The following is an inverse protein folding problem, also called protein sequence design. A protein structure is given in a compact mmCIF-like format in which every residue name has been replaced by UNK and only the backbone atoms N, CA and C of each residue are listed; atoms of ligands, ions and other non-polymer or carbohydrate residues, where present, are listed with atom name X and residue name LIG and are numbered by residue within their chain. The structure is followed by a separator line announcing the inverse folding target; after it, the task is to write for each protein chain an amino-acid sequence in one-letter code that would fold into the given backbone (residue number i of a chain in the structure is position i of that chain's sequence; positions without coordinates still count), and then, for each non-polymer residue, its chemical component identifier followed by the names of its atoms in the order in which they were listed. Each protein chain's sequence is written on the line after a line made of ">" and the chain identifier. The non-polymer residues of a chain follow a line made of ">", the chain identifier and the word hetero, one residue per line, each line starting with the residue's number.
data_IF_562412333661
#
_entry.id   IF_562412333661
#
_cell.length_a   1.000
_cell.length_b   1.000
_cell.length_c   1.000
_cell.angle_alpha   90.00
_cell.angle_beta   90.00
_cell.angle_gamma   90.00
#
_symmetry.space_group_name_H-M   'P 1'
#
loop_
_entity.id
_entity.type
_entity.pdbx_description
1 polymer ?
#
# COMPACT_ATOMS: atom_id res chain seq x y z
N UNK A 1 -38.54 22.67 -8.22
CA UNK A 1 -38.33 21.37 -8.84
C UNK A 1 -37.00 21.34 -9.64
N UNK A 2 -35.86 20.72 -9.03
CA UNK A 2 -34.76 20.86 -9.36
C UNK A 2 -34.03 20.78 -10.34
N UNK A 3 -33.18 21.39 -11.24
CA UNK A 3 -33.10 20.70 -12.12
C UNK A 3 -31.60 19.85 -12.24
N UNK A 4 -31.87 18.99 -10.77
CA UNK A 4 -31.09 17.46 -10.83
C UNK A 4 -32.31 16.23 -10.93
N UNK A 5 -33.54 17.05 -10.64
CA UNK A 5 -34.63 15.37 -10.80
C UNK A 5 -35.13 15.47 -12.31
N UNK A 6 -34.66 16.47 -13.24
CA UNK A 6 -35.18 16.60 -14.77
C UNK A 6 -33.99 15.68 -15.18
N UNK A 7 -33.10 14.97 -14.91
CA UNK A 7 -31.58 14.16 -15.70
C UNK A 7 -31.74 12.79 -15.19
N UNK A 8 -32.60 12.80 -14.42
CA UNK A 8 -32.88 11.09 -14.11
C UNK A 8 -34.20 10.65 -14.77
N UNK A 9 -35.05 11.58 -15.37
CA UNK A 9 -36.00 11.17 -16.25
C UNK A 9 -35.67 10.93 -17.94
N UNK A 10 -34.66 11.93 -18.22
CA UNK A 10 -34.10 11.96 -19.52
C UNK A 10 -34.24 10.42 -20.05
N UNK A 11 -35.03 10.06 -21.04
CA UNK A 11 -34.49 8.85 -21.75
C UNK A 11 -33.31 7.92 -22.86
N UNK A 12 -32.52 9.38 -22.91
CA UNK A 12 -30.62 8.93 -23.14
C UNK A 12 -30.42 8.72 -21.98
N UNK A 13 -30.18 9.21 -21.07
CA UNK A 13 -29.74 8.54 -19.52
C UNK A 13 -29.89 7.48 -18.77
N UNK A 14 -31.58 6.73 -18.94
CA UNK A 14 -32.07 6.25 -18.92
C UNK A 14 -31.54 4.67 -19.34
N UNK A 15 -31.71 4.87 -20.80
CA UNK A 15 -31.26 3.75 -21.29
C UNK A 15 -29.65 3.54 -21.66
N UNK A 16 -29.08 4.20 -20.99
CA UNK A 16 -26.97 4.35 -20.79
C UNK A 16 -27.24 3.53 -19.61
N UNK A 17 -27.88 3.61 -18.87
CA UNK A 17 -27.77 2.63 -17.44
C UNK A 17 -28.40 1.83 -17.58
N UNK A 18 -28.98 1.36 -18.44
CA UNK A 18 -29.76 0.02 -18.60
C UNK A 18 -28.75 -0.75 -19.44
N UNK A 19 -28.30 -0.12 -20.89
CA UNK A 19 -26.83 -1.07 -21.96
C UNK A 19 -26.06 -1.24 -20.55
N UNK A 20 -25.02 -0.39 -19.62
CA UNK A 20 -24.29 -0.89 -18.49
C UNK A 20 -24.45 -1.85 -17.99
N UNK A 21 -25.98 -2.01 -17.27
CA UNK A 21 -26.15 -2.93 -16.23
C UNK A 21 -26.28 -4.21 -17.05
N UNK A 22 -26.65 -4.14 -18.33
CA UNK A 22 -27.11 -5.14 -18.72
C UNK A 22 -25.52 -5.99 -19.64
N UNK A 23 -24.70 -4.76 -19.92
CA UNK A 23 -23.18 -5.15 -20.42
C UNK A 23 -22.20 -6.06 -19.57
N UNK A 24 -22.67 -5.60 -18.16
CA UNK A 24 -21.89 -6.05 -16.52
C UNK A 24 -22.00 -6.99 -16.28
N UNK A 25 -23.56 -7.54 -16.43
CA UNK A 25 -24.19 -8.65 -16.27
C UNK A 25 -23.86 -10.08 -16.92
N UNK A 26 -23.83 -9.66 -18.26
CA UNK A 26 -23.64 -10.73 -19.41
C UNK A 26 -22.69 -10.89 -20.28
N UNK A 27 -21.75 -10.02 -20.23
CA UNK A 27 -20.06 -10.38 -20.82
C UNK A 27 -19.15 -9.50 -19.98
N UNK A 28 -18.16 -11.34 -20.10
CA UNK A 28 -16.87 -11.15 -19.26
C UNK A 28 -15.70 -10.51 -20.23
N UNK A 29 -15.58 -10.76 -21.36
CA UNK A 29 -14.97 -10.37 -22.07
C UNK A 29 -15.17 -9.87 -23.61
N UNK A 30 -14.49 -8.99 -24.72
CA UNK A 30 -14.80 -8.62 -25.90
C UNK A 30 -15.85 -9.64 -26.95
N UNK A 31 -15.03 -11.01 -27.20
CA UNK A 31 -15.28 -11.82 -27.53
C UNK A 31 -16.69 -12.46 -27.33
N UNK A 32 -17.35 -12.51 -26.25
CA UNK A 32 -19.04 -12.91 -25.60
C UNK A 32 -19.42 -11.71 -26.01
N UNK A 33 -18.89 -10.52 -26.18
CA UNK A 33 -20.13 -9.26 -26.22
C UNK A 33 -20.25 -9.30 -28.11
N UNK A 34 -19.40 -9.77 -28.55
CA UNK A 34 -19.54 -9.83 -30.40
C UNK A 34 -19.83 -11.51 -30.79
N UNK A 35 -19.95 -12.70 -29.79
CA UNK A 35 -20.29 -13.58 -29.77
C UNK A 35 -22.01 -13.72 -30.10
N UNK A 36 -22.73 -12.99 -29.24
CA UNK A 36 -24.20 -13.00 -29.72
C UNK A 36 -24.47 -12.95 -31.00
N UNK A 37 -25.42 -13.73 -31.32
CA UNK A 37 -25.67 -13.72 -32.91
C UNK A 37 -27.32 -12.93 -32.44
N UNK A 38 -27.08 -12.37 -33.40
CA UNK A 38 -28.25 -11.36 -33.40
C UNK A 38 -29.47 -11.44 -34.77
N UNK A 39 -30.29 -12.82 -34.18
CA UNK A 39 -31.23 -13.47 -35.21
C UNK A 39 -32.14 -12.16 -36.08
N UNK A 40 -32.77 -12.26 -37.15
CA UNK A 40 -34.13 -11.38 -37.67
C UNK A 40 -35.23 -11.06 -36.92
N UNK A 41 -35.87 -9.79 -37.11
CA UNK A 41 -36.84 -9.46 -35.96
C UNK A 41 -37.28 -10.09 -35.67
N UNK A 42 -37.67 -9.96 -34.36
CA UNK A 42 -38.68 -10.84 -33.58
C UNK A 42 -39.65 -9.99 -33.35
N UNK A 43 -40.89 -10.75 -33.15
CA UNK A 43 -41.96 -10.42 -32.64
C UNK A 43 -42.39 -10.25 -31.22
N UNK A 44 -41.33 -11.42 -30.26
CA UNK A 44 -41.40 -11.52 -28.77
C UNK A 44 -40.92 -9.55 -28.58
N UNK A 45 -41.58 -8.97 -27.88
CA UNK A 45 -41.07 -7.87 -26.87
C UNK A 45 -39.81 -8.11 -26.14
N UNK A 46 -39.64 -9.29 -24.91
CA UNK A 46 -38.73 -9.56 -24.55
C UNK A 46 -37.44 -9.47 -25.25
N UNK A 47 -37.35 -10.42 -26.18
CA UNK A 47 -36.41 -11.50 -26.93
C UNK A 47 -35.51 -9.33 -27.99
N UNK A 48 -36.50 -8.76 -28.63
CA UNK A 48 -36.43 -7.40 -29.15
C UNK A 48 -35.87 -6.68 -28.15
N UNK A 49 -36.21 -6.60 -26.77
CA UNK A 49 -35.04 -5.37 -25.59
C UNK A 49 -33.80 -6.04 -25.66
N UNK A 50 -34.10 -7.55 -25.44
CA UNK A 50 -32.41 -8.03 -25.01
C UNK A 50 -31.63 -7.72 -26.45
N UNK A 51 -32.03 -7.72 -27.50
CA UNK A 51 -31.32 -7.22 -29.07
C UNK A 51 -31.14 -5.58 -28.89
N UNK A 52 -32.00 -5.34 -28.62
CA UNK A 52 -31.34 -3.33 -28.51
C UNK A 52 -30.39 -3.12 -27.16
N UNK A 53 -29.85 -3.95 -26.35
CA UNK A 53 -29.14 -3.59 -25.42
C UNK A 53 -27.61 -4.17 -25.57
N UNK A 54 -27.95 -5.09 -26.67
CA UNK A 54 -26.72 -5.97 -27.13
C UNK A 54 -25.99 -5.02 -28.27
N UNK A 55 -26.65 -4.47 -29.18
CA UNK A 55 -26.45 -3.57 -30.08
C UNK A 55 -26.33 -2.13 -29.18
N UNK A 56 -26.50 -1.62 -28.35
CA UNK A 56 -26.12 -0.17 -28.14
C UNK A 56 -25.06 -0.67 -26.97
N UNK A 57 -24.72 -1.95 -26.18
CA UNK A 57 -23.37 -2.16 -25.69
C UNK A 57 -22.47 -2.88 -26.69
N UNK A 58 -22.66 -3.15 -28.05
CA UNK A 58 -21.48 -2.89 -29.02
C UNK A 58 -21.31 -1.19 -29.17
N UNK A 59 -21.96 -1.08 -29.95
CA UNK A 59 -21.92 0.86 -29.73
C UNK A 59 -21.00 2.07 -29.04
N UNK A 60 -21.67 1.60 -27.78
CA UNK A 60 -20.72 2.53 -26.84
C UNK A 60 -19.25 1.51 -26.52
N UNK A 61 -19.30 0.30 -26.77
CA UNK A 61 -17.88 -0.31 -26.62
C UNK A 61 -17.03 0.28 -28.08
N UNK A 62 -17.67 0.66 -29.09
CA UNK A 62 -16.81 0.78 -30.08
C UNK A 62 -16.50 2.48 -30.39
N UNK A 63 -17.33 3.16 -29.34
CA UNK A 63 -16.90 4.66 -28.86
C UNK A 63 -15.66 4.56 -27.57
N UNK A 64 -15.73 4.03 -27.00
CA UNK A 64 -14.90 3.79 -25.69
C UNK A 64 -15.28 4.37 -24.36
N UNK A 65 -16.97 4.01 -24.44
CA UNK A 65 -18.04 4.26 -23.33
C UNK A 65 -17.86 3.04 -22.21
N UNK A 66 -17.73 1.64 -22.79
CA UNK A 66 -17.57 0.73 -22.64
C UNK A 66 -16.33 0.28 -22.94
N UNK A 67 -15.55 -0.70 -21.41
CA UNK A 67 -14.40 -1.44 -21.59
C UNK A 67 -14.56 -2.58 -20.77
N UNK A 68 -13.96 -3.65 -21.62
CA UNK A 68 -13.49 -4.58 -20.55
C UNK A 68 -12.30 -4.31 -19.97
N UNK A 69 -12.00 -4.52 -18.40
CA UNK A 69 -10.63 -4.40 -17.88
C UNK A 69 -10.25 -5.90 -17.73
N UNK A 70 -8.64 -5.83 -17.91
CA UNK A 70 -8.29 -7.13 -17.38
C UNK A 70 -7.59 -7.07 -16.16
N UNK A 71 -8.47 -8.05 -15.54
CA UNK A 71 -7.76 -8.98 -14.17
C UNK A 71 -8.79 -8.52 -13.67
N UNK A 72 -10.23 -9.02 -13.48
CA UNK A 72 -11.35 -9.34 -12.29
C UNK A 72 -12.20 -8.54 -12.53
N UNK A 73 -13.31 -8.54 -12.10
CA UNK A 73 -14.47 -7.89 -11.70
C UNK A 73 -14.46 -6.82 -10.30
N UNK A 74 -13.92 -5.57 -11.11
CA UNK A 74 -14.50 -4.45 -9.77
C UNK A 74 -15.78 -4.27 -10.42
N UNK A 75 -16.59 -4.55 -9.85
CA UNK A 75 -17.94 -3.98 -9.96
C UNK A 75 -18.35 -2.68 -9.99
N UNK A 76 -18.10 -1.73 -10.42
CA UNK A 76 -18.14 -0.27 -10.46
C UNK A 76 -19.70 0.31 -9.78
N UNK A 77 -19.10 0.64 -8.46
CA UNK A 77 -20.71 1.29 -7.52
C UNK A 77 -21.57 2.04 -8.45
N UNK A 78 -22.74 1.56 -8.88
CA UNK A 78 -23.26 1.98 -9.51
C UNK A 78 -24.79 2.76 -8.41
N UNK A 79 -24.84 1.98 -7.84
CA UNK A 79 -26.14 2.16 -6.59
C UNK A 79 -25.41 2.28 -4.92
N UNK A 80 -25.97 3.53 -4.57
CA UNK A 80 -25.90 3.80 -2.82
C UNK A 80 -27.04 4.30 -2.88
N UNK A 81 -27.48 4.25 -1.42
CA UNK A 81 -28.39 4.86 -1.08
C UNK A 81 -27.97 6.60 -0.31
N UNK A 82 -26.69 6.37 0.31
CA UNK A 82 -26.10 7.54 0.79
C UNK A 82 -24.35 7.30 0.03
N UNK A 83 -23.93 8.18 1.12
CA UNK A 83 -21.97 8.30 0.98
C UNK A 83 -21.47 7.59 2.08
N UNK A 84 -21.91 7.12 3.02
CA UNK A 84 -21.69 6.09 3.96
C UNK A 84 -21.84 4.88 3.57
N UNK A 85 -23.00 4.27 2.55
CA UNK A 85 -22.89 3.50 1.85
C UNK A 85 -21.61 2.97 0.96
N UNK A 86 -21.47 3.95 0.34
CA UNK A 86 -20.52 4.29 -0.91
C UNK A 86 -19.50 3.68 0.03
N UNK A 87 -18.81 4.73 1.16
CA UNK A 87 -17.52 4.46 1.98
C UNK A 87 -17.57 3.30 2.09
N UNK A 88 -18.72 2.74 2.26
CA UNK A 88 -18.42 1.31 2.92
C UNK A 88 -18.22 -0.17 1.94
N UNK A 89 -19.20 0.29 0.49
CA UNK A 89 -18.61 -0.31 -0.37
C UNK A 89 -17.12 -0.34 -0.90
N UNK A 90 -16.84 0.87 -1.41
CA UNK A 90 -15.64 1.04 -1.57
C UNK A 90 -14.32 0.85 -0.49
N UNK A 91 -14.82 1.06 0.40
CA UNK A 91 -13.59 -0.06 1.54
C UNK A 91 -13.43 -1.43 2.09
N UNK A 92 -14.62 -2.05 1.34
CA UNK A 92 -14.74 -3.51 0.82
C UNK A 92 -13.98 -3.96 -0.19
N UNK A 93 -13.90 -3.42 -1.30
CA UNK A 93 -13.04 -3.16 -2.34
C UNK A 93 -11.34 -2.78 -2.41
N UNK A 94 -11.53 -1.77 -1.82
CA UNK A 94 -10.35 -1.42 -1.47
C UNK A 94 -10.06 -0.92 0.44
N UNK A 95 -9.08 -1.68 0.60
CA UNK A 95 -9.05 -1.61 2.07
C UNK A 95 -8.37 0.03 2.53
N UNK A 96 -9.15 0.62 3.04
CA UNK A 96 -7.82 2.34 3.56
C UNK A 96 -8.41 2.50 5.13
N UNK A 97 -7.57 2.99 5.66
CA UNK A 97 -7.10 2.68 7.08
C UNK A 97 -6.68 4.94 7.68
N UNK A 98 -8.22 5.43 8.09
CA UNK A 98 -7.49 6.47 8.61
C UNK A 98 -7.52 6.93 10.09
N UNK A 99 -6.00 6.69 9.87
CA UNK A 99 -5.51 6.90 11.71
C UNK A 99 -6.04 8.08 12.44
N UNK A 100 -5.67 8.27 13.72
CA UNK A 100 -5.86 9.60 14.19
C UNK A 100 -4.82 10.60 14.15
N UNK A 101 -3.84 10.19 13.20
CA UNK A 101 -3.05 11.42 13.36
C UNK A 101 -3.19 12.07 11.85
N UNK A 102 -4.64 12.07 11.22
CA UNK A 102 -5.27 12.31 9.95
C UNK A 102 -4.37 11.75 8.95
N UNK A 103 -3.71 10.55 8.74
CA UNK A 103 -2.70 9.92 7.65
C UNK A 103 -3.66 8.99 7.04
N UNK A 104 -3.49 9.01 5.85
CA UNK A 104 -4.67 7.87 4.98
C UNK A 104 -3.51 6.60 4.79
N UNK A 105 -3.96 5.88 4.91
CA UNK A 105 -3.12 4.18 4.63
C UNK A 105 -3.74 3.27 3.49
N UNK A 106 -3.21 3.42 2.38
CA UNK A 106 -3.56 2.32 1.48
C UNK A 106 -2.98 1.05 1.57
N UNK A 107 -3.77 -0.25 1.73
CA UNK A 107 -3.21 -1.61 1.43
C UNK A 107 -3.13 -1.87 -0.09
N UNK A 108 -1.88 -1.85 -0.28
CA UNK A 108 -1.36 -2.22 -1.54
C UNK A 108 -1.22 -3.84 -1.80
N UNK A 109 -2.53 -3.89 -2.38
CA UNK A 109 -2.54 -5.52 -3.05
C UNK A 109 -1.04 -6.38 -3.93
N UNK A 110 -0.91 -5.21 -4.58
CA UNK A 110 0.28 -6.12 -5.37
C UNK A 110 1.93 -6.12 -4.51
N UNK A 111 2.16 -5.14 -3.43
CA UNK A 111 3.35 -5.22 -2.18
C UNK A 111 2.82 -5.58 -0.86
N UNK A 112 1.34 -6.24 -0.75
CA UNK A 112 0.98 -6.68 0.52
C UNK A 112 1.70 -6.01 1.67
N UNK A 113 1.34 -4.28 1.84
CA UNK A 113 1.77 -3.58 2.43
C UNK A 113 0.85 -2.38 2.91
N UNK A 114 0.41 -1.82 3.82
CA UNK A 114 -0.08 -0.59 3.71
C UNK A 114 1.08 0.56 3.49
N UNK A 115 0.70 1.52 3.01
CA UNK A 115 1.22 2.85 2.57
C UNK A 115 0.51 4.11 2.55
N UNK A 116 1.38 4.81 2.91
CA UNK A 116 0.94 6.64 3.09
C UNK A 116 -0.14 6.67 1.76
N UNK A 117 -0.96 7.35 1.83
CA UNK A 117 -1.14 8.30 0.27
C UNK A 117 -2.11 9.67 1.29
N UNK A 118 -2.61 10.57 0.09
CA UNK A 118 -3.36 11.58 0.49
C UNK A 118 -4.80 11.60 -0.38
N UNK A 119 -5.74 12.68 -0.12
CA UNK A 119 -6.56 12.88 -0.18
C UNK A 119 -7.33 12.87 -1.52
N UNK A 120 -5.97 12.88 -2.45
CA UNK A 120 -6.04 12.77 -4.07
C UNK A 120 -5.96 11.67 -4.31
N UNK A 121 -5.53 10.81 -4.26
CA UNK A 121 -4.86 9.37 -4.42
C UNK A 121 -6.56 8.22 -4.14
N UNK A 122 -6.91 8.86 -2.61
CA UNK A 122 -8.28 8.66 -1.84
C UNK A 122 -9.82 8.59 -2.92
N UNK A 123 -9.58 10.09 -3.70
CA UNK A 123 -10.60 10.46 -4.56
C UNK A 123 -10.59 9.74 -6.26
N UNK A 124 -9.22 9.78 -6.39
CA UNK A 124 -9.13 8.68 -7.77
C UNK A 124 -9.59 7.01 -7.49
N UNK A 125 -9.32 6.49 -6.68
CA UNK A 125 -10.01 5.06 -6.22
C UNK A 125 -11.33 5.49 -5.94
N UNK A 126 -12.30 6.58 -5.66
CA UNK A 126 -13.97 6.42 -5.59
C UNK A 126 -14.00 7.35 -7.23
N UNK A 127 -13.47 7.69 -8.52
CA UNK A 127 -13.39 7.99 -9.14
C UNK A 127 -13.35 6.84 -10.31
N UNK A 128 -12.49 5.54 -9.74
CA UNK A 128 -11.98 4.36 -10.28
C UNK A 128 -13.20 3.19 -10.31
N UNK A 129 -13.58 3.15 -9.13
CA UNK A 129 -14.66 2.09 -8.41
C UNK A 129 -15.96 2.76 -8.25
N UNK A 130 -16.20 3.69 -8.68
CA UNK A 130 -18.15 3.93 -8.24
C UNK A 130 -18.20 5.75 -9.55
N UNK A 131 -19.42 5.73 -9.62
CA UNK A 131 -19.84 7.02 -10.33
C UNK A 131 -19.91 8.01 -9.63
N UNK A 132 -19.70 8.10 -8.72
CA UNK A 132 -19.88 9.33 -7.62
C UNK A 132 -18.82 10.62 -8.66
N UNK A 133 -19.66 11.67 -8.15
CA UNK A 133 -18.87 13.03 -8.71
C UNK A 133 -17.87 13.31 -7.36
N UNK A 134 -16.94 13.16 -8.68
CA UNK A 134 -15.83 13.75 -6.80
C UNK A 134 -15.19 14.84 -7.60
N UNK A 135 -15.53 15.52 -8.76
CA UNK A 135 -15.56 17.09 -9.22
C UNK A 135 -15.98 18.15 -8.41
N UNK A 136 -17.33 17.99 -8.01
CA UNK A 136 -18.09 18.85 -7.32
C UNK A 136 -17.28 19.06 -6.11
N UNK A 137 -17.11 19.87 -5.85
CA UNK A 137 -16.50 20.51 -4.22
C UNK A 137 -17.46 20.10 -3.02
N UNK A 138 -18.55 20.42 -3.02
CA UNK A 138 -19.57 20.17 -2.21
C UNK A 138 -19.45 17.64 -2.13
N UNK A 139 -19.90 17.62 -3.01
CA UNK A 139 -19.84 16.37 -3.15
C UNK A 139 -18.89 15.61 -2.80
N UNK A 140 -17.50 15.79 -3.29
CA UNK A 140 -16.63 15.68 -2.71
C UNK A 140 -15.90 15.33 -1.59
N UNK A 141 -16.28 16.61 -0.83
CA UNK A 141 -16.14 16.81 0.67
C UNK A 141 -17.25 15.78 1.59
N UNK A 142 -18.50 15.68 1.37
CA UNK A 142 -19.23 14.31 1.71
C UNK A 142 -18.67 13.34 1.27
N UNK A 143 -18.00 13.04 0.15
CA UNK A 143 -17.71 11.46 0.13
C UNK A 143 -16.33 11.29 1.00
N UNK A 144 -15.84 12.38 0.88
CA UNK A 144 -14.44 11.93 1.83
C UNK A 144 -14.57 12.12 3.27
N UNK A 145 -15.53 13.18 3.75
CA UNK A 145 -15.95 13.17 5.13
C UNK A 145 -16.36 11.34 5.67
N UNK A 146 -17.29 11.24 4.72
CA UNK A 146 -18.23 9.35 5.13
C UNK A 146 -16.45 8.40 4.97
N UNK A 147 -15.89 8.65 3.88
CA UNK A 147 -14.82 7.62 3.95
C UNK A 147 -13.97 7.68 5.38
N UNK A 148 -13.43 9.11 5.87
CA UNK A 148 -12.63 9.21 6.97
C UNK A 148 -13.59 8.52 7.91
N UNK A 149 -14.46 8.84 8.23
CA UNK A 149 -15.28 7.99 9.21
C UNK A 149 -15.67 6.36 9.26
N UNK A 150 -15.54 5.72 8.08
CA UNK A 150 -16.04 4.52 8.21
C UNK A 150 -14.47 4.01 7.83
N UNK A 151 -13.40 4.21 7.42
CA UNK A 151 -12.34 4.32 7.53
C UNK A 151 -11.92 3.87 8.75
N UNK A 152 -11.66 5.06 9.49
CA UNK A 152 -11.37 5.17 11.07
C UNK A 152 -12.11 3.98 11.96
N UNK A 153 -13.26 3.46 11.50
CA UNK A 153 -13.32 2.06 12.24
C UNK A 153 -12.58 0.51 12.15
N UNK A 154 -12.47 0.37 10.63
CA UNK A 154 -11.73 -0.35 10.09
C UNK A 154 -10.09 -0.54 10.58
N UNK A 155 -9.73 -0.19 11.65
CA UNK A 155 -8.34 0.00 11.94
C UNK A 155 -7.44 -1.47 11.98
N UNK A 156 -6.89 -2.20 11.37
CA UNK A 156 -6.18 -2.87 10.68
C UNK A 156 -5.32 -3.53 12.84
N UNK A 157 -4.99 -4.45 12.70
CA UNK A 157 -4.15 -4.92 13.87
C UNK A 157 -2.79 -4.86 14.17
N UNK A 158 -2.12 -4.27 15.30
CA UNK A 158 -0.81 -3.84 14.83
C UNK A 158 -0.19 -5.66 14.98
N UNK A 159 1.05 -5.79 14.07
CA UNK A 159 2.12 -6.87 13.89
C UNK A 159 2.30 -6.80 15.22
N UNK A 160 2.75 -8.31 15.38
CA UNK A 160 3.58 -8.85 16.35
C UNK A 160 4.99 -8.36 16.16
N UNK A 161 5.92 -8.07 17.17
CA UNK A 161 7.29 -7.37 16.92
C UNK A 161 8.05 -8.93 16.39
N UNK A 162 7.52 -9.81 16.31
CA UNK A 162 8.42 -11.08 16.33
C UNK A 162 7.98 -11.30 14.52
N UNK A 163 7.33 -10.71 13.97
CA UNK A 163 6.89 -11.23 12.39
C UNK A 163 7.63 -10.18 11.89
N UNK A 164 8.09 -10.70 10.66
CA UNK A 164 8.98 -10.67 9.32
C UNK A 164 8.08 -10.97 8.66
N UNK A 165 7.80 -9.99 7.51
CA UNK A 165 7.08 -10.07 5.91
C UNK A 165 8.08 -10.41 4.98
N UNK A 166 8.25 -11.43 4.23
CA UNK A 166 9.17 -11.92 3.06
C UNK A 166 7.77 -11.88 1.96
N UNK A 167 8.08 -10.65 1.22
CA UNK A 167 6.72 -10.55 -0.04
C UNK A 167 5.84 -10.74 0.65
N UNK A 168 4.71 -11.92 0.17
CA UNK A 168 3.53 -12.19 0.83
C UNK A 168 3.32 -13.12 2.01
N UNK A 169 4.37 -13.81 2.25
CA UNK A 169 4.57 -14.55 3.60
C UNK A 169 5.14 -13.68 4.95
N UNK A 170 4.22 -14.07 5.95
CA UNK A 170 4.70 -13.84 7.20
C UNK A 170 4.93 -14.70 7.63
N UNK A 171 6.28 -14.20 8.30
CA UNK A 171 7.02 -15.67 9.74
C UNK A 171 7.01 -14.98 10.85
N UNK A 172 6.41 -15.85 12.01
CA UNK A 172 7.06 -14.91 13.51
C UNK A 172 7.96 -15.95 13.15
N UNK A 173 9.01 -15.30 13.73
CA UNK A 173 10.47 -15.74 14.16
C UNK A 173 10.39 -16.80 15.46
N UNK A 174 9.71 -16.38 16.18
CA UNK A 174 10.05 -17.38 17.86
C UNK A 174 9.20 -18.48 17.38
N UNK A 175 8.19 -18.23 17.23
CA UNK A 175 6.96 -19.82 17.46
C UNK A 175 7.35 -20.80 15.29
N UNK A 176 7.84 -19.94 14.60
CA UNK A 176 7.80 -20.67 13.20
C UNK A 176 6.26 -20.98 12.59
N UNK A 177 5.42 -19.96 13.07
CA UNK A 177 3.99 -20.10 12.04
C UNK A 177 4.55 -19.21 10.68
N UNK A 178 3.51 -19.70 9.71
CA UNK A 178 3.59 -18.98 8.62
C UNK A 178 2.01 -18.80 8.28
N UNK A 179 1.96 -17.39 7.64
CA UNK A 179 0.66 -17.10 7.09
C UNK A 179 0.84 -15.77 5.89
N UNK A 180 -0.24 -16.42 4.80
CA UNK A 180 0.02 -14.79 3.69
C UNK A 180 -0.54 -13.44 4.49
N UNK A 181 0.60 -12.68 4.09
CA UNK A 181 0.02 -10.74 4.21
C UNK A 181 -1.11 -10.98 4.00
N UNK A 182 -1.84 -10.02 4.81
CA UNK A 182 -3.78 -9.49 4.43
C UNK A 182 -4.14 -8.26 5.11
N UNK A 183 -4.94 -7.32 4.61
CA UNK A 183 -5.85 -6.21 5.05
C UNK A 183 -5.43 -6.20 6.45
N UNK A 184 -5.78 -7.35 7.43
CA UNK A 184 -6.06 -7.23 8.92
C UNK A 184 -5.19 -6.83 9.22
N UNK A 185 -4.07 -6.93 9.13
CA UNK A 185 -2.47 -6.71 9.74
C UNK A 185 -2.57 -5.19 9.50
N UNK A 186 -1.98 -4.67 10.14
CA UNK A 186 -1.40 -3.21 10.00
C UNK A 186 0.75 -3.19 9.58
N UNK A 187 0.70 -3.74 8.03
CA UNK A 187 2.20 -4.24 7.90
C UNK A 187 2.95 -3.52 7.32
N UNK A 188 3.80 -2.06 6.98
CA UNK A 188 4.29 -1.37 6.13
C UNK A 188 5.68 -1.47 5.55
N UNK A 189 6.24 -3.01 5.90
CA UNK A 189 7.58 -3.03 5.56
C UNK A 189 8.02 -4.53 5.12
N UNK A 190 7.59 -4.93 4.23
CA UNK A 190 7.72 -6.27 3.80
C UNK A 190 9.12 -6.59 3.12
N UNK A 191 9.96 -7.30 3.12
CA UNK A 191 11.04 -7.41 2.46
C UNK A 191 10.76 -7.70 1.06
N UNK A 192 11.56 -7.55 -0.16
CA UNK A 192 11.14 -7.32 -1.15
C UNK A 192 11.82 -9.03 -1.91
N UNK A 193 11.63 -9.95 -1.11
CA UNK A 193 12.46 -11.10 -1.49
C UNK A 193 11.12 -12.24 -1.06
N UNK A 194 10.66 -13.19 -2.01
CA UNK A 194 10.31 -14.31 -1.78
C UNK A 194 11.12 -15.27 -0.83
N UNK A 195 10.41 -15.75 0.62
CA UNK A 195 11.28 -16.86 1.40
C UNK A 195 11.69 -17.73 0.13
N UNK A 196 12.96 -18.75 0.61
CA UNK A 196 13.20 -19.72 -0.75
C UNK A 196 12.85 -21.00 0.83
N UNK A 197 11.97 -21.81 -0.85
CA UNK A 197 11.45 -23.27 -0.05
C UNK A 197 12.28 -23.85 0.91
N UNK A 198 13.29 -23.69 0.99
CA UNK A 198 14.97 -24.93 1.47
C UNK A 198 14.83 -24.00 3.16
N UNK A 199 14.37 -22.28 3.34
CA UNK A 199 15.09 -21.72 4.22
C UNK A 199 16.38 -21.74 4.24
N UNK A 200 17.14 -22.40 4.13
CA UNK A 200 18.87 -22.18 4.35
C UNK A 200 19.09 -23.03 2.76
N UNK A 201 19.89 -21.84 2.19
CA UNK A 201 20.76 -22.75 0.93
C UNK A 201 22.33 -22.12 1.03
N UNK A 202 23.34 -22.22 0.81
CA UNK A 202 24.37 -22.11 1.00
C UNK A 202 24.94 -20.76 -0.06
N UNK A 203 25.40 -19.47 0.46
CA UNK A 203 25.78 -18.52 0.07
C UNK A 203 27.59 -17.94 -0.29
N UNK A 204 28.12 -18.93 -0.97
CA UNK A 204 29.10 -19.16 -1.04
C UNK A 204 30.29 -17.43 -1.39
N UNK A 205 29.21 -17.17 -2.53
CA UNK A 205 29.57 -15.66 -3.12
C UNK A 205 29.53 -14.43 -1.80
N UNK A 206 28.79 -14.55 -1.16
CA UNK A 206 27.92 -13.63 0.24
C UNK A 206 29.62 -13.78 1.09
N UNK A 207 29.63 -15.38 1.36
CA UNK A 207 30.34 -15.64 2.42
C UNK A 207 32.23 -14.68 2.21
N UNK A 208 32.02 -15.22 1.14
CA UNK A 208 33.91 -15.43 0.64
C UNK A 208 34.26 -13.71 0.40
N UNK A 209 33.09 -12.88 -0.05
CA UNK A 209 32.88 -11.33 0.15
C UNK A 209 32.49 -10.50 1.59
N UNK A 210 32.34 -11.26 2.28
CA UNK A 210 32.15 -10.95 3.77
C UNK A 210 33.49 -11.09 4.16
N UNK A 211 34.27 -12.32 4.21
CA UNK A 211 35.21 -12.67 4.40
C UNK A 211 36.22 -12.03 3.88
N UNK A 212 36.20 -11.88 2.88
CA UNK A 212 37.61 -10.50 2.16
C UNK A 212 37.35 -9.57 3.26
N UNK A 213 36.16 -8.89 3.61
CA UNK A 213 35.78 -7.76 4.07
C UNK A 213 36.45 -7.44 5.80
N UNK A 214 35.95 -8.66 6.51
CA UNK A 214 36.24 -8.69 7.81
C UNK A 214 36.76 -9.94 8.47
N UNK A 215 37.31 -10.50 7.55
CA UNK A 215 37.69 -12.06 8.53
C UNK A 215 37.01 -13.23 8.82
N UNK A 216 37.12 -14.13 8.70
CA UNK A 216 36.32 -15.24 9.15
C UNK A 216 35.58 -15.22 9.92
N UNK A 217 36.31 -15.10 11.45
CA UNK A 217 35.79 -14.67 12.60
C UNK A 217 34.14 -13.63 12.44
N UNK A 218 34.51 -12.98 11.87
CA UNK A 218 33.66 -11.10 11.83
C UNK A 218 32.12 -11.81 10.72
N UNK A 219 32.46 -12.90 9.52
CA UNK A 219 31.16 -12.98 8.63
C UNK A 219 29.93 -13.48 9.61
N UNK A 220 30.11 -14.14 10.69
CA UNK A 220 29.09 -14.42 11.35
C UNK A 220 28.32 -13.08 11.67
N UNK A 221 29.21 -12.02 12.41
CA UNK A 221 28.39 -10.69 12.63
C UNK A 221 27.66 -10.47 11.97
N UNK A 222 28.50 -9.78 10.48
CA UNK A 222 27.97 -9.00 9.46
C UNK A 222 26.32 -10.09 8.93
N UNK A 223 26.58 -11.36 9.00
CA UNK A 223 24.91 -11.83 8.52
C UNK A 223 24.12 -11.35 10.13
N UNK A 224 24.51 -11.77 11.61
CA UNK A 224 23.86 -11.27 12.65
C UNK A 224 23.17 -9.64 12.56
N UNK A 225 24.00 -8.78 11.97
CA UNK A 225 23.50 -7.28 11.47
C UNK A 225 22.09 -7.31 10.42
N UNK A 226 22.52 -7.80 9.52
CA UNK A 226 21.56 -8.34 8.60
C UNK A 226 20.05 -8.81 9.26
N UNK A 227 20.07 -10.11 9.99
CA UNK A 227 19.40 -10.26 10.66
C UNK A 227 18.59 -9.65 11.59
N UNK A 228 19.05 -9.16 12.74
CA UNK A 228 18.70 -8.10 13.44
C UNK A 228 17.89 -6.52 12.59
N UNK A 229 18.08 -6.98 11.22
CA UNK A 229 17.99 -5.40 10.73
C UNK A 229 16.21 -5.93 10.04
N UNK A 230 16.11 -7.22 10.00
CA UNK A 230 15.24 -7.65 10.05
C UNK A 230 13.54 -7.76 10.44
N UNK A 231 13.77 -7.27 12.30
CA UNK A 231 12.79 -7.71 13.08
C UNK A 231 12.61 -5.84 13.37
N UNK A 232 11.31 -6.15 13.26
CA UNK A 232 10.76 -4.76 14.00
C UNK A 232 10.53 -4.56 14.87
N UNK A 233 11.88 -4.28 15.43
CA UNK A 233 12.03 -3.95 17.16
C UNK A 233 13.03 -4.29 17.29
N UNK A 234 13.60 -3.82 19.01
CA UNK A 234 14.98 -3.46 19.57
C UNK A 234 15.07 -4.12 20.24
N UNK A 235 15.61 -5.86 20.00
CA UNK A 235 15.55 -6.53 20.93
C UNK A 235 17.37 -6.22 21.70
N UNK A 236 18.05 -5.45 21.02
CA UNK A 236 18.90 -5.45 21.79
C UNK A 236 19.27 -3.56 21.41
N UNK A 237 19.12 -3.45 22.70
CA UNK A 237 19.47 -1.71 22.14
C UNK A 237 21.07 -1.16 22.00
N UNK A 238 21.50 -1.27 20.31
CA UNK A 238 22.27 -0.78 19.47
C UNK A 238 22.69 -0.16 18.49
N UNK A 239 23.35 1.17 18.00
CA UNK A 239 23.55 1.52 16.62
C UNK A 239 24.98 0.39 16.30
N UNK A 240 25.01 -0.40 15.18
CA UNK A 240 26.32 -0.50 14.56
C UNK A 240 26.86 0.15 14.12
N UNK A 241 28.35 0.86 13.98
CA UNK A 241 29.00 1.66 13.54
C UNK A 241 30.09 1.10 13.03
N UNK A 242 30.60 1.13 11.75
CA UNK A 242 31.39 0.41 10.81
C UNK A 242 32.42 1.36 10.70
N UNK A 243 33.82 0.80 11.55
CA UNK A 243 34.99 1.13 11.49
C UNK A 243 36.22 0.49 10.36
N UNK A 244 36.71 1.82 9.69
CA UNK A 244 37.92 0.67 8.86
C UNK A 244 38.34 1.95 7.95
N UNK A 245 38.98 1.79 7.17
CA UNK A 245 39.82 2.71 6.38
C UNK A 245 39.01 2.60 4.91
N UNK A 246 39.22 3.70 4.02
CA UNK A 246 38.50 3.77 2.26
C UNK A 246 38.98 1.86 2.16
N UNK A 247 38.50 1.75 0.80
CA UNK A 247 38.36 0.37 0.11
C UNK A 247 38.37 -0.89 1.01
N UNK A 248 37.32 -0.84 3.00
CA UNK A 248 37.30 -1.98 2.92
C UNK A 248 35.57 -2.65 2.92
N UNK A 249 35.47 -2.51 1.77
CA UNK A 249 33.79 -2.49 1.38
C UNK A 249 32.40 -2.26 2.23
N UNK A 250 32.70 -1.41 3.19
CA UNK A 250 32.13 -0.72 4.05
C UNK A 250 30.58 0.08 3.31
N UNK A 251 30.78 0.77 2.06
CA UNK A 251 30.04 1.09 1.47
C UNK A 251 29.12 0.29 0.65
N UNK A 252 29.66 -0.86 0.18
CA UNK A 252 29.29 -2.12 -0.07
C UNK A 252 28.04 -3.02 0.57
N UNK A 253 28.61 -2.80 1.75
CA UNK A 253 27.71 -3.47 2.96
C UNK A 253 26.28 -2.86 2.85
N UNK A 254 26.63 -1.60 3.16
CA UNK A 254 25.71 -0.82 3.48
C UNK A 254 24.63 -0.95 1.78
N UNK A 255 24.98 -0.95 1.08
CA UNK A 255 24.25 -0.85 0.03
C UNK A 255 23.58 -2.44 -0.45
N UNK A 256 24.46 -3.38 0.16
CA UNK A 256 23.53 -4.67 -0.03
C UNK A 256 22.83 -4.54 1.22
N UNK A 257 22.80 -4.08 2.14
CA UNK A 257 21.72 -4.39 3.18
C UNK A 257 20.24 -3.35 2.50
N UNK A 258 20.60 -2.33 2.01
CA UNK A 258 19.62 -1.35 1.37
C UNK A 258 18.73 -2.41 0.74
N UNK A 259 19.58 -2.93 -0.71
CA UNK A 259 18.82 -3.56 -1.46
C UNK A 259 18.37 -5.12 -0.53
N UNK A 260 18.89 -5.91 0.16
CA UNK A 260 18.57 -6.46 0.93
C UNK A 260 17.20 -6.30 1.75
N UNK A 261 16.49 -5.23 2.34
CA UNK A 261 15.86 -4.86 3.15
C UNK A 261 14.74 -4.08 2.42
N UNK A 262 15.19 -3.73 1.43
CA UNK A 262 14.37 -2.89 0.41
C UNK A 262 14.27 -1.46 0.55
N UNK A 263 14.48 -0.43 -0.77
CA UNK A 263 14.74 0.78 -0.04
C UNK A 263 13.78 1.40 0.18
N UNK A 264 12.55 1.00 0.13
CA UNK A 264 11.25 1.30 1.19
C UNK A 264 11.47 1.31 2.43
N UNK A 265 12.02 0.12 3.28
CA UNK A 265 12.03 -0.27 4.30
C UNK A 265 13.22 0.36 5.11
N UNK A 266 14.01 1.19 4.40
CA UNK A 266 15.66 1.84 4.42
C UNK A 266 15.18 3.67 4.45
N UNK A 267 15.97 4.26 5.13
CA UNK A 267 16.37 5.70 4.95
C UNK A 267 18.19 5.66 5.58
N UNK A 268 18.01 7.24 4.51
CA UNK A 268 19.73 7.75 4.96
C UNK A 268 19.23 9.30 5.41
N UNK A 269 19.77 9.42 6.40
CA UNK A 269 20.42 10.69 7.18
C UNK A 269 21.66 10.83 8.17
N UNK A 270 21.48 11.87 8.55
CA UNK A 270 22.39 12.83 9.68
C UNK A 270 22.08 12.63 10.82
N UNK A 271 23.17 12.21 12.00
CA UNK A 271 23.32 12.32 13.46
C UNK A 271 22.45 13.43 13.75
N UNK A 272 23.59 14.65 13.15
CA UNK A 272 23.04 15.85 13.66
C UNK A 272 21.62 16.60 12.90
N UNK A 273 20.84 15.75 12.01
CA UNK A 273 19.37 16.69 11.54
C UNK A 273 18.95 15.45 12.43
N UNK A 274 19.34 14.57 12.50
CA UNK A 274 17.93 13.81 13.45
C UNK A 274 17.87 14.33 14.97
N UNK A 275 18.46 14.91 15.11
CA UNK A 275 19.17 15.37 16.72
C UNK A 275 17.99 16.85 16.57
N UNK A 276 18.58 17.92 15.35
CA UNK A 276 18.32 19.07 15.57
C UNK A 276 16.59 19.28 14.65
N UNK A 277 16.92 18.51 13.93
CA UNK A 277 15.60 18.63 13.02
C UNK A 277 14.58 17.89 13.52
N UNK A 278 12.71 18.52 13.18
CA UNK A 278 11.74 17.22 13.73
C UNK A 278 11.24 16.82 12.62
N UNK A 279 11.65 17.35 11.10
CA UNK A 279 10.69 16.89 10.30
C UNK A 279 11.86 15.53 9.85
N UNK A 280 13.28 15.66 10.21
CA UNK A 280 13.81 14.49 9.82
C UNK A 280 13.48 13.01 10.54
N UNK A 281 13.22 13.19 11.46
CA UNK A 281 12.55 11.98 12.10
C UNK A 281 11.43 11.60 11.72
N UNK A 282 10.97 11.60 10.80
CA UNK A 282 9.84 11.58 10.55
C UNK A 282 10.38 10.38 9.04
N UNK A 283 11.38 10.47 8.81
CA UNK A 283 11.57 9.83 7.76
C UNK A 283 12.47 7.90 8.32
N UNK A 284 12.12 7.67 10.06
CA UNK A 284 12.55 6.84 10.42
C UNK A 284 11.11 6.32 11.00
N UNK A 285 10.22 6.45 10.25
CA UNK A 285 8.88 6.18 10.77
C UNK A 285 8.56 5.07 9.89
N UNK A 286 8.37 3.94 10.37
CA UNK A 286 7.90 2.59 9.87
C UNK A 286 8.95 1.59 8.81
N UNK A 287 10.33 2.24 9.01
CA UNK A 287 11.58 2.03 8.50
C UNK A 287 12.24 0.83 9.32
N UNK A 288 12.71 -0.10 8.98
CA UNK A 288 13.53 -1.52 8.85
C UNK A 288 15.31 -0.89 9.50
N UNK A 289 15.84 -0.14 8.67
CA UNK A 289 17.07 0.94 8.76
C UNK A 289 16.97 2.16 8.69
N UNK A 290 17.71 2.35 9.60
CA UNK A 290 18.35 4.15 9.25
C UNK A 290 20.25 4.07 8.64
N UNK A 291 19.67 4.35 7.73
CA UNK A 291 21.81 4.38 7.30
C UNK A 291 22.49 5.88 7.55
N UNK A 292 23.28 5.87 8.30
CA UNK A 292 23.81 7.33 8.56
C UNK A 292 25.01 7.43 8.23
N UNK A 293 25.42 8.59 7.30
CA UNK A 293 26.57 8.43 6.72
C UNK A 293 28.08 9.01 7.68
N UNK A 294 28.89 9.53 7.12
CA UNK A 294 30.12 9.96 8.21
C UNK A 294 29.25 11.03 9.42
N UNK A 295 29.89 10.14 10.06
CA UNK A 295 29.66 10.79 11.70
C UNK A 295 30.65 11.06 12.25
N UNK A 296 30.43 12.45 12.93
CA UNK A 296 31.86 12.79 13.89
C UNK A 296 31.27 12.20 15.19
N UNK A 297 31.28 11.55 15.59
CA UNK A 297 31.31 11.28 17.46
C UNK A 297 31.72 11.95 18.22
N UNK A 298 32.53 12.61 18.32
CA UNK A 298 32.63 13.47 19.07
C UNK A 298 32.16 15.03 19.07
N UNK A 299 31.15 14.92 18.24
CA UNK A 299 30.32 16.29 18.38
C UNK A 299 28.76 15.70 18.85
N UNK A 300 28.47 14.74 19.60
CA UNK A 300 27.26 14.18 20.32
C UNK A 300 27.54 14.77 21.91
N UNK A 301 27.11 16.05 21.83
CA UNK A 301 26.46 16.76 22.95
C UNK A 301 24.64 16.29 23.36
N UNK A 302 24.32 15.57 22.55
CA UNK A 302 22.82 14.96 23.09
C UNK A 302 22.46 13.68 22.77
N UNK A 303 23.13 12.64 24.06
CA UNK A 303 23.22 11.53 23.86
C UNK A 303 21.08 10.95 24.39
N UNK A 304 20.64 11.69 24.48
CA UNK A 304 19.43 11.18 25.23
C UNK A 304 18.19 11.00 23.62
N UNK A 305 18.33 11.71 22.54
CA UNK A 305 17.63 11.48 21.57
C UNK A 305 18.21 10.20 20.66
N UNK A 306 19.36 9.72 21.13
CA UNK A 306 19.87 8.67 20.53
C UNK A 306 19.41 6.98 21.36
N UNK A 307 20.08 7.68 22.90
CA UNK A 307 19.07 6.85 23.47
C UNK A 307 17.40 6.14 22.94
N UNK A 308 16.80 7.26 22.91
CA UNK A 308 15.44 7.15 22.27
C UNK A 308 15.22 6.25 21.00
N UNK A 309 15.86 6.74 20.17
CA UNK A 309 15.92 6.30 18.92
C UNK A 309 16.56 4.26 19.10
N UNK A 310 17.27 3.82 19.91
CA UNK A 310 17.63 2.99 20.38
C UNK A 310 17.21 2.31 21.39
N UNK A 311 16.15 2.60 22.12
CA UNK A 311 15.92 2.38 23.52
C UNK A 311 14.28 1.91 23.48
N UNK A 312 13.86 1.54 22.55
CA UNK A 312 12.22 1.75 22.36
C UNK A 312 11.17 2.92 23.02
N UNK A 313 11.90 4.00 23.35
CA UNK A 313 11.59 4.87 23.93
C UNK A 313 10.53 5.45 22.38
N UNK A 314 8.68 5.59 23.01
CA UNK A 314 8.13 6.37 21.97
C UNK A 314 8.64 7.95 21.73
N UNK A 315 8.89 7.90 20.28
CA UNK A 315 8.93 8.99 19.08
C UNK A 315 7.90 9.95 19.15
N UNK A 316 8.24 11.63 18.65
CA UNK A 316 7.16 11.99 18.04
C UNK A 316 7.81 12.85 16.92
N UNK A 317 6.96 12.11 15.89
CA UNK A 317 7.00 12.26 14.34
C UNK A 317 6.31 13.63 14.10
N UNK A 318 6.57 14.05 13.11
CA UNK A 318 5.87 15.56 12.43
C UNK A 318 5.77 15.53 10.80
N UNK A 319 4.43 14.76 10.68
CA UNK A 319 4.46 15.55 9.18
C UNK A 319 3.85 16.45 8.75
N UNK A 320 4.47 17.09 7.48
CA UNK A 320 3.90 18.52 6.98
C UNK A 320 2.22 18.33 7.03
N UNK A 321 1.95 20.15 7.81
CA UNK A 321 0.14 19.64 7.21
C UNK A 321 -0.20 18.66 8.03
N UNK A 322 -0.08 17.83 9.01
CA UNK A 322 -0.18 16.80 9.77
C UNK A 322 -0.46 17.55 11.03
N UNK A 323 -1.42 16.78 11.99
CA UNK A 323 -1.17 16.64 13.44
C UNK A 323 0.37 15.81 14.09
N UNK A 324 0.99 16.66 14.77
CA UNK A 324 2.23 15.55 15.37
C UNK A 324 1.47 14.35 16.46
N UNK A 325 2.39 13.42 16.37
CA UNK A 325 1.81 12.15 17.27
C UNK A 325 2.97 11.51 17.61
N UNK A 326 3.17 10.42 18.54
CA UNK A 326 3.81 9.79 19.55
C UNK A 326 3.72 8.81 19.05
N UNK A 327 4.96 7.67 18.27
CA UNK A 327 4.80 6.31 18.24
C UNK A 327 5.56 5.63 18.83
#
# INVERSE_FOLDING_TARGET
>A
MDKKERKKDDPTFKGLLEAREFFIKNFKNEEELFAEKLDKPTEDPEEAKRISLIMMCRDLYKEGILVFKKDGLDEVITNYYDKSELADKILNIQPLFYDKSKIWWLWNKEKFKWEIIDDVDVMNFVKKLSMANTIQSKERMEILEALKQEARKRKPKEMKKTWVQFHNLIVDVVSGEEFEANANFFITNPIPWKLHKLKYKETPIIDRIFEEWVGEDHVKTLKQIIAYCLIPDYPIHRIFCFIGGGLNGKSKFLELLIRFLGEENTTSTELDSLINLRFERTKLHRKLACIMGETNFNEISRTSMLKKLTGQDTIGFEYKNKDPFDD
#
